data_IF_732817128511
#
_entry.id   IF_732817128511
#
_cell.length_a   1.000
_cell.length_b   1.000
_cell.length_c   1.000
_cell.angle_alpha   90.00
_cell.angle_beta   90.00
_cell.angle_gamma   90.00
#
_symmetry.space_group_name_H-M   'P 1'
#
loop_
_entity.id
_entity.type
_entity.pdbx_description
1 polymer ?
#
# COMPACT_ATOMS: atom_id res chain seq x y z
N UNK A 1 -7.37 1.00 -14.75
CA UNK A 1 -7.56 -0.22 -13.87
C UNK A 1 -8.67 -0.57 -13.95
N UNK A 2 -8.73 -2.05 -14.63
CA UNK A 2 -10.07 -2.83 -15.05
C UNK A 2 -10.14 -3.70 -14.24
N UNK A 3 -8.88 -4.29 -12.88
CA UNK A 3 -9.01 -5.03 -12.17
C UNK A 3 -8.55 -5.45 -10.98
N UNK A 4 -9.38 -5.90 -9.55
CA UNK A 4 -9.25 -5.69 -8.53
C UNK A 4 -9.38 -7.21 -7.67
N UNK A 5 -8.21 -6.99 -6.47
CA UNK A 5 -8.44 -7.94 -5.55
C UNK A 5 -9.65 -7.80 -4.82
N UNK A 6 -10.36 -8.63 -4.08
CA UNK A 6 -11.33 -8.58 -2.38
C UNK A 6 -11.42 -10.22 -2.36
N UNK A 7 -11.56 -10.06 -0.95
CA UNK A 7 -12.00 -11.23 -0.35
C UNK A 7 -13.02 -12.30 -0.44
N UNK A 8 -12.90 -13.08 -0.63
CA UNK A 8 -14.03 -14.72 -0.67
C UNK A 8 -15.01 -14.30 0.07
N UNK A 9 -14.94 -14.16 1.10
CA UNK A 9 -15.83 -13.98 2.27
C UNK A 9 -15.94 -12.22 2.65
N UNK A 10 -17.54 -12.39 2.38
CA UNK A 10 -17.60 -10.76 2.47
C UNK A 10 -17.29 -9.96 3.99
N UNK A 11 -17.36 -10.88 5.23
CA UNK A 11 -16.84 -10.50 6.42
C UNK A 11 -15.30 -10.44 6.49
N UNK A 12 -14.63 -10.85 5.87
CA UNK A 12 -13.22 -11.20 5.41
C UNK A 12 -12.18 -9.25 5.31
N UNK A 13 -11.53 -9.41 5.55
CA UNK A 13 -10.33 -8.58 5.41
C UNK A 13 -9.52 -8.78 4.36
N UNK A 14 -9.26 -7.57 2.87
CA UNK A 14 -8.16 -8.07 2.41
C UNK A 14 -6.64 -8.51 2.96
N UNK A 15 -6.00 -9.33 2.96
CA UNK A 15 -4.82 -9.29 3.57
C UNK A 15 -3.33 -10.00 2.66
N UNK A 16 -2.36 -8.71 2.85
CA UNK A 16 -1.04 -9.52 2.08
C UNK A 16 -0.08 -9.35 3.16
N UNK A 17 0.74 -10.66 3.40
CA UNK A 17 1.52 -10.65 3.65
C UNK A 17 2.82 -10.97 3.04
N UNK A 18 4.04 -10.16 3.33
CA UNK A 18 5.12 -10.40 2.26
C UNK A 18 6.57 -10.14 3.35
N UNK A 19 7.56 -10.70 3.07
CA UNK A 19 8.83 -10.63 3.29
C UNK A 19 9.45 -9.25 3.15
N UNK A 20 10.52 -8.84 3.93
CA UNK A 20 10.98 -7.64 3.31
C UNK A 20 12.67 -7.95 3.69
N UNK A 21 13.52 -7.52 2.70
CA UNK A 21 15.00 -8.58 2.53
C UNK A 21 15.68 -7.40 3.36
N UNK A 22 15.51 -6.14 4.02
CA UNK A 22 16.19 -6.18 4.87
C UNK A 22 15.32 -4.84 6.28
N UNK A 23 15.09 -5.50 7.89
CA UNK A 23 14.39 -5.36 8.43
C UNK A 23 14.88 -3.40 9.03
N UNK A 24 15.94 -3.04 8.81
CA UNK A 24 16.61 -2.10 9.10
C UNK A 24 16.40 -1.10 8.26
N UNK A 25 15.58 -1.36 7.02
CA UNK A 25 15.82 -0.60 5.94
C UNK A 25 14.83 0.67 6.02
N UNK A 26 14.14 1.40 5.01
CA UNK A 26 13.13 2.07 4.55
C UNK A 26 12.59 1.86 3.73
N UNK A 27 10.90 1.81 4.03
CA UNK A 27 10.25 1.00 2.56
C UNK A 27 9.34 2.68 2.49
N UNK A 28 8.67 2.38 1.00
CA UNK A 28 7.39 3.26 0.52
C UNK A 28 7.03 2.09 -0.22
N UNK A 29 5.33 2.05 0.36
CA UNK A 29 4.46 1.46 -0.09
C UNK A 29 3.38 2.45 -1.16
N UNK A 30 2.92 2.03 -2.39
CA UNK A 30 2.04 2.37 -2.54
C UNK A 30 1.10 1.53 -2.91
N UNK A 31 -0.47 1.57 -2.82
CA UNK A 31 -1.45 1.39 -2.65
C UNK A 31 -2.87 1.69 -3.73
N UNK A 32 -3.24 0.94 -4.84
CA UNK A 32 -4.04 1.70 -5.95
C UNK A 32 -5.32 1.36 -5.86
N UNK A 33 -6.53 2.13 -5.84
CA UNK A 33 -7.65 2.06 -6.06
C UNK A 33 -8.34 2.51 -7.05
N UNK A 34 -9.11 1.74 -8.21
CA UNK A 34 -10.26 2.32 -8.72
C UNK A 34 -11.26 1.43 -8.64
N UNK A 35 -12.76 2.03 -8.18
CA UNK A 35 -14.02 0.95 -8.48
C UNK A 35 -14.03 0.60 -9.90
N UNK A 36 -13.92 -0.63 -9.44
CA UNK A 36 -14.43 -1.81 -10.84
C UNK A 36 -15.36 -2.13 -11.14
N UNK A 37 -16.49 -2.09 -10.49
CA UNK A 37 -17.83 -2.37 -10.48
C UNK A 37 -18.78 -1.59 -10.37
N UNK A 38 -19.90 -1.46 -11.55
CA UNK A 38 -21.03 -0.32 -11.60
C UNK A 38 -21.59 -0.66 -10.26
N UNK A 39 -21.64 0.70 -9.60
CA UNK A 39 -22.62 0.57 -8.15
C UNK A 39 -23.74 0.89 -8.24
N UNK A 40 -24.65 0.32 -7.91
CA UNK A 40 -26.32 0.84 -7.74
C UNK A 40 -26.09 1.67 -6.40
N UNK A 41 -27.50 2.09 -6.88
CA UNK A 41 -27.49 3.69 -5.78
C UNK A 41 -27.89 2.83 -4.39
N UNK A 42 -28.12 1.90 -3.70
CA UNK A 42 -28.09 1.49 -2.07
C UNK A 42 -26.66 0.79 -2.24
N UNK A 43 -26.02 0.97 -2.99
CA UNK A 43 -24.50 0.10 -2.93
C UNK A 43 -23.29 1.14 -2.77
N UNK A 44 -22.36 0.40 -1.43
CA UNK A 44 -21.20 1.35 -1.28
C UNK A 44 -19.64 0.48 -1.23
N UNK A 45 -18.73 1.54 -1.53
CA UNK A 45 -17.69 0.75 -1.05
C UNK A 45 -16.90 1.56 -0.18
N UNK A 46 -17.00 1.39 1.19
CA UNK A 46 -15.88 2.19 2.14
C UNK A 46 -14.82 1.40 2.70
N UNK A 47 -13.70 1.49 2.86
CA UNK A 47 -12.78 0.82 3.38
C UNK A 47 -11.80 1.76 4.20
N UNK A 48 -10.61 0.51 4.93
CA UNK A 48 -9.92 1.35 5.56
C UNK A 48 -8.12 0.89 5.90
N UNK A 49 -7.15 1.42 5.40
CA UNK A 49 -5.74 0.78 5.16
C UNK A 49 -5.33 0.34 6.35
N UNK A 50 -4.50 -0.59 6.84
CA UNK A 50 -4.12 -1.09 8.02
C UNK A 50 -2.77 -1.41 7.53
N UNK A 51 -1.57 -0.99 8.03
CA UNK A 51 -0.03 -1.81 8.02
C UNK A 51 -0.02 -2.33 9.58
N UNK A 52 0.55 -3.50 9.53
CA UNK A 52 0.93 -3.95 10.37
C UNK A 52 0.00 -3.98 11.65
N UNK A 53 -1.50 -4.23 11.51
CA UNK A 53 -2.48 -4.32 12.58
C UNK A 53 -2.89 -2.51 12.82
N UNK A 54 -1.69 -1.21 12.50
CA UNK A 54 -2.13 0.14 12.62
C UNK A 54 -2.98 0.77 11.61
N UNK A 55 -4.37 1.35 11.72
CA UNK A 55 -5.02 2.20 10.50
C UNK A 55 -3.55 3.32 10.22
N UNK A 56 -3.73 3.20 8.63
CA UNK A 56 -2.73 4.65 7.73
C UNK A 56 -3.15 5.38 7.10
N UNK A 57 -4.73 4.93 6.74
CA UNK A 57 -5.53 5.63 5.97
C UNK A 57 -6.92 5.55 6.41
N UNK A 58 -7.54 6.61 6.80
CA UNK A 58 -9.13 6.33 7.52
C UNK A 58 -10.00 5.77 5.83
N UNK A 59 -11.05 6.01 6.43
CA UNK A 59 -12.07 5.18 5.60
C UNK A 59 -12.44 6.04 4.46
N UNK A 60 -12.40 5.36 3.43
CA UNK A 60 -12.49 6.12 1.87
C UNK A 60 -12.88 5.10 1.15
N UNK A 61 -14.02 5.70 0.07
CA UNK A 61 -14.20 5.06 -1.02
C UNK A 61 -13.19 4.81 -2.17
N UNK A 62 -12.89 3.52 -3.04
CA UNK A 62 -12.04 3.68 -4.41
C UNK A 62 -13.13 5.07 -5.39
N UNK A 63 -12.37 5.71 -5.92
CA UNK A 63 -12.61 6.54 -6.80
C UNK A 63 -13.71 6.26 -8.35
N UNK A 64 -14.38 6.53 -8.69
CA UNK A 64 -14.75 6.13 -9.75
C UNK A 64 -14.79 7.08 -10.99
N UNK A 65 -14.29 6.61 -12.00
CA UNK A 65 -13.91 7.22 -13.61
C UNK A 65 -12.74 7.61 -13.22
N UNK A 66 -11.64 7.95 -12.39
CA UNK A 66 -10.88 8.25 -12.03
C UNK A 66 -9.52 6.98 -11.80
N UNK A 67 -8.82 6.95 -12.16
CA UNK A 67 -8.23 5.95 -12.02
C UNK A 67 -7.18 5.25 -11.16
N UNK A 68 -7.10 6.38 -10.02
CA UNK A 68 -5.69 6.81 -9.03
C UNK A 68 -6.29 7.86 -7.80
N UNK A 69 -6.38 6.96 -6.64
CA UNK A 69 -5.85 7.08 -5.18
C UNK A 69 -5.14 6.39 -5.16
N UNK A 70 -3.62 7.10 -5.53
CA UNK A 70 -2.41 6.45 -4.26
C UNK A 70 -2.11 7.11 -3.16
N UNK A 71 -2.31 5.67 -2.17
CA UNK A 71 -2.20 6.43 -0.76
C UNK A 71 -0.38 5.57 -0.66
N UNK A 72 0.46 6.69 -0.84
CA UNK A 72 2.05 7.56 -0.37
C UNK A 72 2.10 6.40 1.47
N UNK A 73 1.76 5.48 1.52
CA UNK A 73 2.73 5.34 3.25
C UNK A 73 3.86 6.47 3.53
N UNK A 74 4.17 7.25 4.25
CA UNK A 74 5.11 7.73 3.92
C UNK A 74 6.09 6.66 4.40
N UNK A 75 7.74 6.83 4.60
CA UNK A 75 8.37 5.85 5.06
C UNK A 75 8.48 5.20 6.10
N UNK A 76 9.10 3.92 6.02
CA UNK A 76 8.24 3.31 7.02
C UNK A 76 9.64 2.25 6.92
N UNK A 77 10.08 1.20 8.15
CA UNK A 77 10.63 0.71 9.22
C UNK A 77 9.36 -0.45 9.77
N UNK A 78 9.67 -1.71 9.68
CA UNK A 78 8.85 -2.91 10.28
C UNK A 78 9.64 -3.44 11.33
N UNK A 79 10.97 -2.95 11.36
CA UNK A 79 11.76 -3.89 12.66
C UNK A 79 11.28 -5.39 12.39
N UNK A 80 11.19 -5.84 11.29
CA UNK A 80 10.55 -7.52 11.50
C UNK A 80 10.27 -7.81 9.69
N UNK A 81 10.86 -9.13 10.19
CA UNK A 81 11.49 -10.10 8.18
C UNK A 81 9.94 -9.88 7.60
N UNK A 82 8.41 -9.86 8.53
CA UNK A 82 7.39 -9.89 7.53
C UNK A 82 6.49 -8.54 7.97
N UNK A 83 5.81 -7.83 6.57
CA UNK A 83 5.22 -7.06 7.30
C UNK A 83 3.84 -7.28 6.51
N UNK A 84 2.98 -6.79 6.89
CA UNK A 84 1.32 -7.06 6.71
C UNK A 84 0.94 -5.19 6.04
N UNK A 85 0.12 -5.57 4.83
CA UNK A 85 -0.89 -4.34 4.72
C UNK A 85 -2.27 -5.59 4.60
N UNK A 86 -3.54 -4.71 5.15
CA UNK A 86 -4.81 -5.11 5.56
C UNK A 86 -5.52 -4.14 5.12
N UNK A 87 -6.92 -4.31 4.14
CA UNK A 87 -7.76 -3.46 4.06
C UNK A 87 -8.95 -3.73 4.89
N UNK A 88 -9.68 -3.39 5.33
CA UNK A 88 -10.79 -4.22 5.82
C UNK A 88 -12.46 -3.11 5.49
N UNK A 89 -13.22 -4.10 5.39
CA UNK A 89 -14.66 -3.40 4.79
C UNK A 89 -14.81 -2.33 6.40
N UNK A 90 -15.84 -1.19 5.89
CA UNK A 90 -16.09 -0.04 6.78
C UNK A 90 -17.33 -0.67 6.99
N UNK A 91 -17.92 -0.58 8.47
CA UNK A 91 -19.56 -1.12 8.99
C UNK A 91 -20.82 -0.88 8.11
N UNK A 92 -20.35 0.56 7.79
CA UNK A 92 -21.65 1.12 7.00
C UNK A 92 -21.58 0.80 4.99
N UNK A 93 -20.14 0.46 4.73
CA UNK A 93 -20.14 -0.24 3.53
C UNK A 93 -20.86 -1.75 3.01
N UNK A 94 -21.60 -1.62 1.83
CA UNK A 94 -22.18 -2.67 1.82
C UNK A 94 -21.40 -3.76 0.84
N UNK A 95 -19.86 -3.39 0.37
CA UNK A 95 -19.74 -4.09 -0.58
C UNK A 95 -17.84 -4.38 0.44
N UNK A 96 -17.20 -5.53 -0.45
CA UNK A 96 -15.89 -5.71 0.42
C UNK A 96 -14.90 -5.07 -0.44
N UNK A 97 -13.96 -5.20 1.14
CA UNK A 97 -12.69 -4.23 0.31
C UNK A 97 -11.64 -5.00 -1.00
N UNK A 98 -11.54 -3.95 -1.25
CA UNK A 98 -10.55 -4.07 -3.35
C UNK A 98 -9.52 -3.18 -3.06
N UNK A 99 -8.69 -3.96 -4.32
CA UNK A 99 -7.40 -3.68 -4.14
C UNK A 99 -6.75 -4.10 -5.92
N UNK A 100 -6.58 -2.84 -6.50
CA UNK A 100 -5.82 -2.63 -7.72
C UNK A 100 -4.58 -3.66 -7.81
N UNK A 101 -3.72 -2.65 -6.97
CA UNK A 101 -2.18 -2.87 -7.40
C UNK A 101 -1.81 -2.75 -6.44
N UNK A 102 -0.74 -2.94 -5.94
CA UNK A 102 0.31 -2.98 -4.20
C UNK A 102 1.94 -2.85 -4.66
N UNK A 103 2.76 -1.72 -4.53
CA UNK A 103 4.26 -1.43 -4.88
C UNK A 103 4.40 -1.60 -3.37
N UNK A 104 5.72 -1.94 -3.50
CA UNK A 104 6.80 -1.72 -2.75
C UNK A 104 8.28 -1.16 -2.96
N UNK A 105 8.96 -0.53 -2.35
CA UNK A 105 9.93 0.28 -2.71
C UNK A 105 11.00 0.18 -1.21
N UNK A 106 12.68 -0.60 -1.63
CA UNK A 106 13.11 -0.16 -0.06
C UNK A 106 14.49 0.81 -0.72
N UNK A 107 14.11 1.68 0.36
CA UNK A 107 15.49 2.52 0.24
C UNK A 107 16.68 2.35 0.22
N UNK A 108 17.61 2.62 -0.70
CA UNK A 108 19.13 2.26 -0.71
C UNK A 108 19.91 3.38 -0.83
N UNK A 109 20.31 3.51 0.65
CA UNK A 109 21.45 4.52 0.75
C UNK A 109 22.78 3.93 -0.04
N UNK A 110 23.56 4.70 -1.12
CA UNK A 110 24.37 4.61 -1.88
C UNK A 110 25.18 5.35 -0.91
N UNK A 111 26.30 5.03 -0.27
CA UNK A 111 27.22 5.54 0.24
C UNK A 111 28.17 5.69 -1.15
N UNK A 112 28.26 6.80 -1.56
CA UNK A 112 29.66 7.34 -3.08
C UNK A 112 30.47 7.32 -2.20
N UNK A 113 31.44 6.78 -2.10
CA UNK A 113 33.06 6.75 -1.87
C UNK A 113 33.35 8.23 -2.46
N UNK A 114 33.40 9.08 -2.23
CA UNK A 114 34.35 10.11 -2.47
C UNK A 114 35.62 9.63 -3.28
N UNK A 115 35.63 9.34 -4.48
CA UNK A 115 37.00 9.59 -5.28
C UNK A 115 37.87 10.67 -5.23
N UNK A 116 39.29 10.60 -3.99
CA UNK A 116 39.96 11.14 -3.68
C UNK A 116 40.76 11.23 -5.22
N UNK A 117 40.80 12.43 -5.98
CA UNK A 117 41.29 13.11 -6.58
C UNK A 117 42.77 13.18 -6.04
N UNK A 118 43.81 12.85 -5.70
CA UNK A 118 45.02 13.20 -5.60
C UNK A 118 45.52 13.84 -7.26
N UNK A 119 45.27 14.86 -6.78
CA UNK A 119 45.77 16.10 -7.82
C UNK A 119 47.57 15.70 -7.45
N UNK A 120 48.20 15.11 -8.25
CA UNK A 120 49.76 14.97 -8.34
C UNK A 120 50.28 16.36 -8.34
N UNK A 121 51.05 16.73 -7.48
CA UNK A 121 51.57 17.82 -7.70
C UNK A 121 52.87 17.59 -7.45
N UNK A 122 53.74 17.98 -8.64
CA UNK A 122 54.70 18.54 -8.76
C UNK A 122 55.97 18.15 -8.30
#
# INVERSE_FOLDING_TARGET
MSTASTPKDPSDSLSIIFGLPDMNAEYYSYLHFAEVERLQVNQSRLQYIFRNGRCTFGRFPPPQYLSYTIHRIGAWSSYAQYANISITRAENSTLHPILNAFEIYMVKNLIEAETSQEDGNH
#
